data_IF_629418132808
#
_entry.id   IF_629418132808
#
_cell.length_a   1.000
_cell.length_b   1.000
_cell.length_c   1.000
_cell.angle_alpha   90.00
_cell.angle_beta   90.00
_cell.angle_gamma   90.00
#
_symmetry.space_group_name_H-M   'P 1'
#
loop_
_entity.id
_entity.type
_entity.pdbx_description
1 polymer ?
#
# COMPACT_ATOMS: atom_id res chain seq x y z
N UNK A 1 -8.17 16.79 -12.25
CA UNK A 1 -7.73 16.79 -10.96
C UNK A 1 -8.06 14.60 -11.02
N UNK A 2 -9.15 15.01 -10.46
CA UNK A 2 -9.52 13.53 -10.15
C UNK A 2 -9.53 12.70 -11.68
N UNK A 3 -9.60 13.03 -12.82
CA UNK A 3 -9.32 12.16 -13.85
C UNK A 3 -8.47 11.97 -14.30
N UNK A 4 -7.23 12.83 -13.68
CA UNK A 4 -5.74 12.57 -13.92
C UNK A 4 -4.90 11.99 -13.02
N UNK A 5 -5.81 11.69 -11.74
CA UNK A 5 -5.50 11.09 -11.02
C UNK A 5 -5.75 9.37 -10.80
N UNK A 6 -7.06 9.19 -11.68
CA UNK A 6 -7.41 7.82 -12.25
C UNK A 6 -6.38 7.34 -13.52
N UNK A 7 -6.54 8.10 -14.29
CA UNK A 7 -5.38 8.22 -15.78
C UNK A 7 -3.97 7.29 -15.20
N UNK A 8 -3.36 7.73 -14.35
CA UNK A 8 -2.01 7.87 -13.54
C UNK A 8 -2.09 6.64 -12.65
N UNK A 9 -2.94 6.42 -12.43
CA UNK A 9 -2.99 4.91 -11.29
C UNK A 9 -3.46 3.44 -12.05
N UNK A 10 -4.11 4.01 -12.94
CA UNK A 10 -4.85 3.09 -14.12
C UNK A 10 -4.12 2.72 -15.46
N UNK A 11 -2.79 3.64 -15.56
CA UNK A 11 -1.81 3.65 -16.58
C UNK A 11 -2.53 4.41 -17.80
N UNK A 12 -3.35 5.04 -18.12
CA UNK A 12 -4.50 4.95 -19.02
C UNK A 12 -4.11 6.59 -19.22
N UNK A 13 -3.87 6.74 -20.37
CA UNK A 13 -4.05 7.81 -21.39
C UNK A 13 -5.10 9.19 -21.16
N UNK A 14 -6.54 8.77 -20.71
CA UNK A 14 -7.56 9.68 -20.71
C UNK A 14 -8.60 8.88 -20.17
N UNK A 15 -9.40 9.38 -19.02
CA UNK A 15 -10.61 8.34 -18.64
C UNK A 15 -11.87 9.70 -18.67
N UNK A 16 -12.89 9.23 -19.00
CA UNK A 16 -14.25 9.68 -19.64
C UNK A 16 -14.52 9.98 -17.70
N UNK A 17 -15.54 11.10 -17.47
CA UNK A 17 -16.19 11.02 -16.17
C UNK A 17 -16.79 10.00 -16.04
N UNK A 18 -17.59 9.10 -16.67
CA UNK A 18 -18.93 8.49 -16.24
C UNK A 18 -18.20 7.07 -15.97
N UNK A 19 -16.71 6.83 -16.84
CA UNK A 19 -16.04 5.24 -16.71
C UNK A 19 -16.27 5.14 -15.23
N UNK A 20 -16.39 4.26 -15.04
CA UNK A 20 -16.00 3.39 -14.16
C UNK A 20 -14.67 2.50 -13.46
N UNK A 21 -13.80 3.21 -12.14
CA UNK A 21 -13.16 2.31 -11.57
C UNK A 21 -12.52 1.44 -12.05
N UNK A 22 -13.70 0.27 -11.64
CA UNK A 22 -13.52 -0.96 -12.03
C UNK A 22 -13.56 -1.52 -13.45
N UNK A 23 -14.30 -0.77 -13.78
CA UNK A 23 -14.79 -1.52 -15.44
C UNK A 23 -13.17 -1.02 -16.06
N UNK A 24 -12.80 0.09 -15.78
CA UNK A 24 -11.23 -0.07 -16.48
C UNK A 24 -9.99 -0.70 -16.11
N UNK A 25 -10.46 -1.58 -15.26
CA UNK A 25 -9.52 -2.43 -14.62
C UNK A 25 -8.78 -2.12 -13.21
N UNK A 26 -9.21 -1.30 -12.27
CA UNK A 26 -9.17 -1.20 -11.47
C UNK A 26 -9.40 -2.08 -10.18
N UNK A 27 -8.40 -2.63 -9.15
CA UNK A 27 -8.44 -3.73 -8.24
C UNK A 27 -8.09 -2.70 -6.96
N UNK A 28 -8.61 -3.66 -5.73
CA UNK A 28 -8.08 -3.46 -4.67
C UNK A 28 -6.92 -2.74 -4.47
N UNK A 29 -5.35 -2.82 -4.57
CA UNK A 29 -4.79 -2.03 -4.41
C UNK A 29 -4.53 -0.56 -5.47
N UNK A 30 -5.07 -0.65 -6.47
CA UNK A 30 -4.91 0.70 -7.37
C UNK A 30 -6.25 1.64 -6.62
N UNK A 31 -7.34 0.94 -6.35
CA UNK A 31 -8.14 1.95 -5.10
C UNK A 31 -8.06 1.80 -4.35
N UNK A 32 -6.36 1.90 -3.72
CA UNK A 32 -6.13 1.93 -2.39
C UNK A 32 -5.63 3.65 -2.77
N UNK A 33 -4.36 3.02 -4.03
CA UNK A 33 -3.43 4.21 -4.76
C UNK A 33 -4.49 5.30 -5.14
N UNK A 34 -5.44 5.48 -5.38
CA UNK A 34 -6.41 6.19 -6.01
C UNK A 34 -6.80 7.16 -4.84
N UNK A 35 -6.94 6.61 -3.93
CA UNK A 35 -7.80 7.30 -3.02
C UNK A 35 -6.94 8.40 -2.24
N UNK A 36 -5.68 7.64 -1.76
CA UNK A 36 -4.61 8.14 -1.12
C UNK A 36 -3.87 9.47 -2.08
N UNK A 37 -4.19 9.18 -3.13
CA UNK A 37 -3.26 10.06 -4.48
C UNK A 37 -4.69 11.66 -4.39
N UNK A 38 -6.35 11.13 -4.21
CA UNK A 38 -7.20 11.90 -4.32
C UNK A 38 -6.96 12.66 -2.81
N UNK A 39 -7.07 12.34 -1.97
CA UNK A 39 -6.85 12.30 -0.26
C UNK A 39 -5.52 13.60 -0.37
N UNK A 40 -4.36 13.18 -0.63
CA UNK A 40 -3.16 13.83 -0.94
C UNK A 40 -3.75 15.13 -1.50
N UNK A 41 -3.80 15.15 -3.06
CA UNK A 41 -3.94 16.52 -4.03
C UNK A 41 -4.91 17.36 -3.53
N UNK A 42 -6.09 17.13 -2.76
CA UNK A 42 -7.52 17.66 -2.91
C UNK A 42 -7.62 18.59 -1.19
N UNK A 43 -6.47 17.52 -0.22
CA UNK A 43 -6.55 17.68 1.58
C UNK A 43 -8.04 16.55 1.56
N UNK A 44 -8.37 15.94 1.17
CA UNK A 44 -9.82 15.02 1.43
C UNK A 44 -9.50 14.21 2.45
N UNK A 45 -10.64 13.46 3.24
CA UNK A 45 -10.92 12.12 3.51
C UNK A 45 -11.86 11.63 3.23
N UNK A 46 -11.47 10.94 2.10
CA UNK A 46 -12.60 9.62 1.27
C UNK A 46 -12.14 8.46 1.64
N UNK A 47 -12.70 8.34 2.56
CA UNK A 47 -12.76 6.18 2.58
C UNK A 47 -13.15 5.96 1.67
N UNK A 48 -11.84 4.41 1.56
CA UNK A 48 -11.76 3.71 0.04
C UNK A 48 -13.03 3.33 0.06
N UNK A 49 -13.67 3.02 0.71
CA UNK A 49 -15.56 2.39 0.48
C UNK A 49 -16.28 3.57 -0.11
N UNK A 50 -16.09 4.80 -0.09
CA UNK A 50 -16.71 5.52 -1.04
C UNK A 50 -16.45 5.13 -2.96
N UNK A 51 -15.41 4.73 -2.82
CA UNK A 51 -14.95 4.66 -4.55
C UNK A 51 -16.15 2.93 -5.06
N UNK A 52 -15.84 2.29 -4.17
CA UNK A 52 -17.37 1.45 -4.52
C UNK A 52 -18.16 1.79 -4.24
N UNK A 53 -18.95 2.59 -3.56
CA UNK A 53 -20.51 2.99 -3.73
C UNK A 53 -20.54 4.03 -4.72
N UNK A 54 -19.72 5.43 -5.47
CA UNK A 54 -18.69 6.10 -6.91
C UNK A 54 -17.74 6.06 -7.43
N UNK A 55 -17.70 4.96 -8.11
CA UNK A 55 -16.81 4.51 -8.55
C UNK A 55 -16.81 5.31 -9.75
N UNK A 56 -17.33 5.71 -10.61
CA UNK A 56 -17.05 7.13 -11.56
C UNK A 56 -17.02 8.67 -11.30
N UNK A 57 -15.99 9.23 -11.28
CA UNK A 57 -15.22 10.88 -11.34
C UNK A 57 -16.62 11.66 -11.37
N UNK A 58 -17.31 11.32 -11.56
CA UNK A 58 -18.57 12.14 -11.81
C UNK A 58 -19.19 11.97 -10.22
N UNK A 59 -19.41 10.71 -10.45
CA UNK A 59 -20.08 10.07 -8.92
C UNK A 59 -19.05 10.50 -7.53
N UNK A 60 -18.15 10.01 -7.95
CA UNK A 60 -16.85 10.79 -6.75
C UNK A 60 -16.81 12.22 -6.57
N UNK A 61 -16.79 13.03 -7.55
CA UNK A 61 -16.49 14.80 -7.23
C UNK A 61 -17.87 14.92 -6.86
N UNK A 62 -19.13 14.53 -6.54
CA UNK A 62 -20.09 14.77 -5.43
C UNK A 62 -19.30 14.64 -3.86
N UNK A 63 -18.89 13.95 -3.52
CA UNK A 63 -18.56 13.33 -1.88
C UNK A 63 -17.06 14.63 -1.84
N UNK A 64 -16.43 14.79 -2.90
CA UNK A 64 -15.52 15.50 -2.72
C UNK A 64 -15.48 16.94 -1.75
N UNK A 65 -15.33 17.10 -0.76
CA UNK A 65 -15.06 18.56 -0.41
C UNK A 65 -16.66 18.31 0.74
N UNK A 66 -17.60 17.58 0.85
CA UNK A 66 -18.27 17.55 1.65
C UNK A 66 -17.59 16.66 3.00
N UNK A 67 -16.30 16.92 3.74
CA UNK A 67 -15.78 16.26 4.78
C UNK A 67 -14.92 16.80 5.19
N UNK A 68 -15.70 18.00 6.03
CA UNK A 68 -15.16 18.93 7.31
C UNK A 68 -14.51 17.93 8.66
N UNK A 69 -13.74 18.15 8.08
CA UNK A 69 -12.61 18.51 9.51
C UNK A 69 -12.76 17.70 10.81
N UNK A 70 -12.90 16.38 10.30
CA UNK A 70 -12.23 15.39 11.41
C UNK A 70 -11.35 14.08 10.97
N UNK A 71 -10.48 14.48 11.14
CA UNK A 71 -9.36 13.35 11.20
C UNK A 71 -8.52 12.87 10.43
N UNK A 72 -7.67 13.78 9.79
CA UNK A 72 -6.32 12.96 8.91
C UNK A 72 -5.36 12.50 10.02
N UNK A 73 -5.70 10.91 9.79
CA UNK A 73 -4.61 10.41 10.88
C UNK A 73 -3.35 11.93 10.51
N UNK A 74 -2.78 11.63 12.40
CA UNK A 74 -1.47 12.37 11.79
C UNK A 74 -0.34 11.83 10.88
N UNK A 75 0.24 12.38 9.90
CA UNK A 75 1.35 11.71 9.23
C UNK A 75 2.36 10.94 9.65
N UNK A 76 2.50 9.92 9.38
CA UNK A 76 3.32 8.54 10.05
C UNK A 76 5.07 9.27 9.98
N UNK A 77 5.19 10.05 10.95
CA UNK A 77 6.57 10.64 11.03
C UNK A 77 7.79 9.48 11.60
N UNK A 78 9.09 10.24 11.52
CA UNK A 78 10.08 9.37 12.20
C UNK A 78 10.02 9.70 13.43
N UNK A 79 9.89 9.22 14.28
CA UNK A 79 10.44 9.17 15.79
C UNK A 79 11.61 9.29 16.05
N UNK A 80 11.91 9.45 17.46
CA UNK A 80 13.23 8.96 18.23
C UNK A 80 12.87 7.40 18.21
N UNK A 81 14.18 7.31 18.43
CA UNK A 81 14.12 5.47 18.33
C UNK A 81 14.01 4.82 19.77
N UNK A 82 12.94 4.18 20.43
CA UNK A 82 13.05 3.77 22.01
C UNK A 82 13.74 3.05 22.13
N UNK A 83 14.66 2.60 23.39
CA UNK A 83 15.73 1.39 23.61
C UNK A 83 14.61 0.05 23.15
N UNK A 84 13.75 0.07 23.31
CA UNK A 84 12.98 -1.51 22.71
C UNK A 84 11.43 -0.70 21.97
N UNK A 85 11.96 -1.51 20.58
CA UNK A 85 10.80 -0.94 19.69
C UNK A 85 9.29 -1.87 20.36
N UNK A 86 8.16 -1.74 20.67
CA UNK A 86 7.28 -2.39 21.06
C UNK A 86 7.10 -3.21 19.50
N UNK A 87 6.37 -4.46 19.57
CA UNK A 87 6.13 -5.05 18.55
C UNK A 87 4.36 -4.87 18.09
N UNK A 88 4.03 -4.65 16.63
CA UNK A 88 2.73 -4.60 16.47
C UNK A 88 2.10 -6.03 16.87
N UNK A 89 0.58 -5.22 16.89
CA UNK A 89 -0.15 -6.77 17.35
C UNK A 89 -0.08 -8.62 16.56
N UNK A 90 0.01 -8.02 15.13
CA UNK A 90 0.34 -9.07 14.37
C UNK A 90 1.87 -9.59 14.82
N UNK A 91 2.90 -8.82 15.12
CA UNK A 91 3.94 -9.39 15.67
C UNK A 91 4.20 -10.25 16.81
N UNK A 92 3.90 -9.76 17.96
CA UNK A 92 3.47 -10.24 19.39
C UNK A 92 2.66 -11.42 18.89
N UNK A 93 1.52 -11.55 18.00
CA UNK A 93 1.14 -13.15 17.93
C UNK A 93 1.67 -13.81 17.45
N UNK A 94 3.21 -13.78 16.37
CA UNK A 94 3.84 -14.44 15.64
C UNK A 94 4.16 -15.04 17.12
N UNK A 95 5.28 -14.24 17.83
CA UNK A 95 5.78 -14.44 18.78
C UNK A 95 5.67 -15.26 19.75
N UNK A 96 4.03 -14.94 20.01
CA UNK A 96 3.51 -16.18 20.88
C UNK A 96 3.31 -17.28 20.94
N UNK A 97 2.98 -17.65 19.30
CA UNK A 97 2.93 -18.68 18.78
C UNK A 97 4.16 -19.45 18.43
N UNK A 98 5.26 -19.03 18.72
CA UNK A 98 6.74 -19.16 18.08
C UNK A 98 6.89 -19.68 19.33
N UNK A 99 6.32 -19.02 20.38
CA UNK A 99 6.81 -19.58 21.97
C UNK A 99 6.30 -20.54 22.63
N UNK A 100 5.07 -20.65 22.77
CA UNK A 100 3.59 -21.73 22.52
C UNK A 100 4.38 -22.88 21.82
N UNK A 101 4.52 -22.99 20.47
CA UNK A 101 4.87 -24.65 19.94
C UNK A 101 6.00 -24.80 19.69
N UNK A 102 6.90 -23.97 19.82
CA UNK A 102 8.28 -24.04 19.93
C UNK A 102 8.79 -23.77 18.21
N UNK A 103 9.89 -24.48 17.77
CA UNK A 103 10.41 -23.82 16.51
C UNK A 103 9.79 -24.80 15.72
N UNK A 104 9.23 -23.67 14.80
CA UNK A 104 7.89 -24.75 13.70
C UNK A 104 8.32 -23.85 12.13
N UNK A 105 8.33 -24.85 11.15
CA UNK A 105 8.42 -24.39 9.98
C UNK A 105 6.80 -23.43 9.48
N UNK A 106 6.44 -23.28 9.76
CA UNK A 106 4.53 -23.07 9.50
C UNK A 106 4.55 -21.68 9.63
N UNK A 107 5.85 -20.86 9.86
CA UNK A 107 5.31 -19.40 9.37
C UNK A 107 6.81 -19.04 8.55
N UNK A 108 7.57 -20.06 8.27
CA UNK A 108 8.39 -19.75 6.96
C UNK A 108 7.80 -19.33 5.86
N UNK A 109 8.23 -18.17 5.29
CA UNK A 109 8.06 -17.32 3.94
C UNK A 109 9.25 -18.36 2.54
N UNK A 110 9.15 -18.96 2.24
CA UNK A 110 10.04 -20.11 1.54
C UNK A 110 9.47 -19.18 -0.10
N UNK A 111 11.01 -18.75 -1.07
CA UNK A 111 10.50 -18.51 -2.44
C UNK A 111 11.93 -19.10 -3.08
N UNK A 112 11.78 -19.62 -3.87
CA UNK A 112 12.47 -20.49 -5.11
C UNK A 112 12.49 -19.48 -6.57
N UNK A 113 13.75 -18.89 -6.93
CA UNK A 113 13.87 -18.54 -8.58
C UNK A 113 14.60 -19.32 -9.08
N UNK A 114 14.48 -19.18 -10.23
CA UNK A 114 15.23 -19.95 -11.18
C UNK A 114 15.73 -18.82 -11.87
N UNK A 115 17.25 -18.57 -12.02
CA UNK A 115 17.85 -17.49 -12.89
C UNK A 115 18.60 -17.87 -14.10
N UNK A 116 18.30 -17.08 -15.51
CA UNK A 116 18.72 -17.60 -16.68
C UNK A 116 20.22 -16.94 -16.75
N UNK A 117 21.08 -17.41 -17.39
CA UNK A 117 21.88 -16.63 -18.20
C UNK A 117 23.27 -16.62 -17.24
N UNK A 118 24.47 -15.69 -17.18
CA UNK A 118 25.35 -15.59 -16.21
C UNK A 118 25.45 -15.37 -14.86
N UNK A 119 25.80 -15.75 -13.87
CA UNK A 119 25.09 -15.51 -12.42
C UNK A 119 26.18 -15.31 -11.89
N UNK A 120 26.35 -13.93 -11.44
CA UNK A 120 27.65 -13.51 -10.70
C UNK A 120 26.76 -13.53 -8.96
N UNK A 121 27.54 -14.63 -8.19
CA UNK A 121 27.02 -15.32 -7.19
C UNK A 121 27.70 -14.08 -6.31
N UNK A 122 28.54 -13.38 -6.11
CA UNK A 122 28.93 -12.26 -5.80
C UNK A 122 28.02 -11.14 -5.53
N UNK A 123 27.98 -10.62 -6.58
CA UNK A 123 27.27 -10.01 -6.94
C UNK A 123 25.62 -9.62 -6.12
N UNK A 124 25.47 -10.70 -6.64
CA UNK A 124 24.22 -11.71 -5.92
C UNK A 124 24.28 -11.71 -4.68
N UNK A 125 24.91 -12.25 -3.74
CA UNK A 125 25.37 -12.32 -1.87
C UNK A 125 25.71 -10.49 -1.85
N UNK A 126 25.92 -9.48 -2.24
CA UNK A 126 26.22 -8.08 -1.88
C UNK A 126 24.93 -7.31 -2.20
N UNK A 127 23.98 -7.95 -2.94
CA UNK A 127 22.85 -7.33 -3.30
C UNK A 127 21.61 -7.51 -1.90
N UNK A 128 21.83 -8.54 -1.61
CA UNK A 128 21.18 -9.57 -0.89
C UNK A 128 21.04 -8.94 0.70
N UNK A 129 22.89 -8.67 0.89
CA UNK A 129 23.12 -8.15 1.78
C UNK A 129 23.11 -6.72 2.11
N UNK A 130 22.88 -5.92 1.04
CA UNK A 130 22.29 -4.46 0.83
C UNK A 130 21.18 -4.30 1.09
N UNK A 131 20.07 -5.26 1.05
CA UNK A 131 18.23 -5.32 1.21
C UNK A 131 18.46 -5.45 2.83
N UNK A 132 19.49 -6.32 3.22
CA UNK A 132 19.43 -7.06 4.41
C UNK A 132 19.69 -5.08 5.46
N UNK A 133 20.71 -4.77 5.14
CA UNK A 133 21.25 -3.55 5.89
C UNK A 133 20.68 -2.09 5.96
N UNK A 134 19.61 -2.43 4.52
CA UNK A 134 18.38 -1.38 4.21
C UNK A 134 17.40 -1.35 5.33
N UNK A 135 16.69 -2.30 5.45
CA UNK A 135 15.56 -2.60 6.09
C UNK A 135 16.15 -3.58 7.46
N UNK A 136 15.15 -2.01 8.44
CA UNK A 136 15.31 -2.74 9.73
C UNK A 136 14.03 -3.62 10.65
#
# INVERSE_FOLDING_TARGET
ILAGIYAQVLGLSRVGVDDSFFDLGGDSLSAMRVITAINTSLDTHLPVRRLFDAPSIAQLAAHVGRGGGRGRPEPLVAGERPAVVPLSFAQARLWFIDQLQGPSPVYNITAALRLRGQLDAGALGAALTDVVGRHE
#
